data_IF_771080428012
#
_entry.id   IF_771080428012
#
_cell.length_a   1.000
_cell.length_b   1.000
_cell.length_c   1.000
_cell.angle_alpha   90.00
_cell.angle_beta   90.00
_cell.angle_gamma   90.00
#
_symmetry.space_group_name_H-M   'P 1'
#
loop_
_entity.id
_entity.type
_entity.pdbx_description
1 polymer ?
#
# COMPACT_ATOMS: atom_id res chain seq x y z
N UNK A 1 -12.08 -5.19 8.91
CA UNK A 1 -13.19 -4.24 8.23
C UNK A 1 -12.07 -3.91 6.62
N UNK A 2 -12.86 -3.98 5.77
CA UNK A 2 -12.95 -3.26 4.07
C UNK A 2 -13.72 -1.95 3.60
N UNK A 3 -13.37 -1.04 3.10
CA UNK A 3 -14.60 -0.13 2.37
C UNK A 3 -14.65 -0.47 1.01
N UNK A 4 -15.77 -0.50 0.71
CA UNK A 4 -15.76 -0.28 -1.43
C UNK A 4 -16.55 1.05 -1.67
N UNK A 5 -16.01 1.91 -2.43
CA UNK A 5 -16.11 3.18 -3.05
C UNK A 5 -16.15 2.66 -4.53
N UNK A 6 -17.01 2.41 -5.10
CA UNK A 6 -17.60 1.78 -6.41
C UNK A 6 -17.11 3.56 -7.19
N UNK A 7 -16.49 3.19 -8.41
CA UNK A 7 -16.07 5.07 -9.23
C UNK A 7 -17.48 5.71 -9.20
N UNK A 8 -17.43 7.16 -9.20
CA UNK A 8 -18.69 7.91 -8.78
C UNK A 8 -19.25 7.82 -7.73
N UNK A 9 -19.15 6.90 -6.67
CA UNK A 9 -20.02 6.50 -5.35
C UNK A 9 -19.79 8.41 -4.39
N UNK A 10 -20.72 8.87 -3.62
CA UNK A 10 -20.35 9.48 -2.80
C UNK A 10 -20.42 8.69 -1.64
N UNK A 11 -20.75 9.49 -0.44
CA UNK A 11 -20.71 8.97 0.88
C UNK A 11 -21.55 7.90 1.53
N UNK A 12 -22.77 7.95 0.55
CA UNK A 12 -23.81 7.43 1.09
C UNK A 12 -23.76 6.01 0.21
N UNK A 13 -23.08 5.75 -1.02
CA UNK A 13 -22.84 5.07 -2.06
C UNK A 13 -21.61 4.16 -1.28
N UNK A 14 -21.05 4.07 -0.16
CA UNK A 14 -19.93 3.33 0.55
C UNK A 14 -20.54 1.86 1.16
N UNK A 15 -19.46 1.00 0.69
CA UNK A 15 -19.80 -0.37 1.51
C UNK A 15 -18.92 -0.44 2.57
N UNK A 16 -19.39 -1.14 3.47
CA UNK A 16 -18.66 -2.01 4.07
C UNK A 16 -18.80 -3.33 4.45
N UNK A 17 -17.19 -4.05 4.44
CA UNK A 17 -16.97 -5.75 5.39
C UNK A 17 -16.48 -5.62 6.21
N UNK A 18 -17.19 -5.92 7.29
CA UNK A 18 -16.72 -6.54 8.49
C UNK A 18 -15.52 -7.90 8.52
N UNK A 19 -16.45 -9.15 7.57
CA UNK A 19 -15.81 -10.21 7.40
C UNK A 19 -14.68 -10.16 5.56
N UNK A 20 -13.53 -9.64 6.35
CA UNK A 20 -12.44 -9.43 5.45
C UNK A 20 -10.90 -9.99 5.57
N UNK A 21 -10.19 -10.93 4.77
CA UNK A 21 -8.95 -10.78 5.18
C UNK A 21 -8.35 -10.48 3.79
N UNK A 22 -6.71 -10.19 4.32
CA UNK A 22 -5.62 -9.94 3.86
C UNK A 22 -4.56 -10.82 3.89
N UNK A 23 -3.79 -11.45 2.84
CA UNK A 23 -2.97 -12.28 2.49
C UNK A 23 -1.86 -11.49 1.72
N UNK A 24 -0.57 -10.87 2.36
CA UNK A 24 0.58 -10.44 1.53
C UNK A 24 2.23 -11.18 1.60
N UNK A 25 2.58 -10.89 0.47
CA UNK A 25 3.75 -11.90 0.43
C UNK A 25 4.91 -10.53 0.31
N UNK A 26 6.17 -10.50 0.66
CA UNK A 26 6.74 -9.72 0.84
C UNK A 26 7.92 -10.25 -0.04
N UNK A 27 8.82 -9.38 -0.95
CA UNK A 27 9.40 -9.44 -1.94
C UNK A 27 10.74 -9.64 -0.85
N UNK A 28 11.69 -11.07 -1.23
CA UNK A 28 12.59 -11.31 -0.64
C UNK A 28 13.50 -10.41 -0.05
N UNK A 29 13.92 -10.16 1.24
CA UNK A 29 14.52 -9.10 2.23
C UNK A 29 14.61 -7.86 2.31
N UNK A 30 12.70 -7.71 1.55
CA UNK A 30 12.10 -6.52 2.08
C UNK A 30 11.10 -6.52 2.51
N UNK A 31 10.56 -5.30 3.12
CA UNK A 31 9.56 -5.13 3.54
C UNK A 31 8.05 -4.74 2.59
N UNK A 32 8.53 -4.61 0.99
CA UNK A 32 7.69 -4.34 0.28
C UNK A 32 7.03 -5.50 -0.19
N UNK A 33 5.53 -5.49 -0.17
CA UNK A 33 4.48 -6.88 -0.80
C UNK A 33 5.26 -6.73 -2.10
N UNK A 34 5.36 -7.99 -2.84
CA UNK A 34 5.45 -8.61 -4.03
C UNK A 34 3.83 -8.63 -4.99
N UNK A 35 3.28 -9.73 -3.73
CA UNK A 35 1.99 -9.82 -4.24
C UNK A 35 0.66 -10.06 -2.59
N UNK A 36 -0.70 -9.69 -2.84
CA UNK A 36 -1.75 -9.82 -1.77
C UNK A 36 -3.16 -10.05 -2.48
N UNK A 37 -3.50 -10.37 -1.59
CA UNK A 37 -5.20 -11.49 -1.42
C UNK A 37 -5.91 -10.87 -0.90
N UNK A 38 -6.90 -10.00 -1.28
CA UNK A 38 -8.14 -9.31 -0.40
C UNK A 38 -8.90 -10.45 -0.43
N UNK A 39 -9.85 -10.90 0.52
CA UNK A 39 -10.74 -11.75 0.45
C UNK A 39 -12.08 -11.28 1.21
N UNK A 40 -13.07 -11.02 1.02
CA UNK A 40 -14.57 -10.13 1.51
C UNK A 40 -15.96 -10.55 1.14
N UNK A 41 -16.86 -10.88 2.18
CA UNK A 41 -17.73 -10.57 2.03
C UNK A 41 -19.01 -9.01 2.16
N UNK A 42 -19.34 -8.88 0.99
CA UNK A 42 -19.80 -7.44 0.59
C UNK A 42 -21.23 -7.68 1.30
N UNK A 43 -21.80 -6.96 1.99
CA UNK A 43 -23.19 -6.89 2.65
C UNK A 43 -24.30 -7.29 2.19
N UNK A 44 -24.50 -7.39 0.97
CA UNK A 44 -25.63 -8.34 0.05
C UNK A 44 -25.21 -9.84 0.02
N UNK A 45 -24.30 -10.32 0.77
CA UNK A 45 -23.96 -11.47 0.93
C UNK A 45 -22.55 -12.12 -0.68
N UNK A 46 -22.46 -11.25 -1.47
CA UNK A 46 -21.48 -11.45 -2.44
C UNK A 46 -19.97 -11.25 -1.89
N UNK A 47 -19.46 -12.97 -2.67
CA UNK A 47 -18.26 -12.85 -1.91
C UNK A 47 -17.37 -12.02 -3.00
N UNK A 48 -16.31 -11.49 -2.19
CA UNK A 48 -15.38 -10.53 -2.85
C UNK A 48 -13.60 -11.19 -2.72
N UNK A 49 -12.96 -11.19 -4.10
CA UNK A 49 -11.31 -11.62 -3.99
C UNK A 49 -10.92 -10.51 -4.82
N UNK A 50 -9.76 -9.69 -4.39
CA UNK A 50 -9.22 -8.97 -4.91
C UNK A 50 -7.31 -9.26 -4.81
N UNK A 51 -6.96 -9.61 -6.10
CA UNK A 51 -5.72 -10.18 -6.24
C UNK A 51 -4.62 -9.27 -6.75
N UNK A 52 -3.83 -8.86 -5.75
CA UNK A 52 -2.63 -7.65 -6.72
C UNK A 52 -1.36 -8.41 -6.98
N UNK A 53 -0.90 -8.34 -8.31
CA UNK A 53 0.68 -8.64 -8.44
C UNK A 53 1.13 -7.07 -8.30
N UNK A 54 2.41 -6.70 -7.32
CA UNK A 54 2.52 -5.25 -7.12
C UNK A 54 3.78 -5.63 -8.45
N UNK A 55 3.53 -4.01 -9.05
CA UNK A 55 5.05 -3.49 -10.53
C UNK A 55 5.85 -2.82 -9.02
N UNK A 56 5.94 -1.26 -10.37
CA UNK A 56 6.98 -0.60 -9.66
C UNK A 56 6.05 0.25 -8.17
N UNK A 57 7.08 0.61 -7.05
CA UNK A 57 6.98 1.23 -5.97
C UNK A 57 7.22 2.42 -6.21
N UNK A 58 5.96 3.56 -5.86
CA UNK A 58 6.56 5.03 -5.70
C UNK A 58 6.61 5.17 -4.64
N UNK A 59 7.88 5.52 -4.14
CA UNK A 59 8.37 5.54 -2.76
C UNK A 59 7.82 7.53 -2.46
N UNK A 60 7.17 7.13 -1.23
CA UNK A 60 6.25 7.79 -0.81
C UNK A 60 6.80 9.13 0.22
N UNK A 61 8.33 9.31 0.03
CA UNK A 61 9.48 9.75 0.71
C UNK A 61 9.19 10.83 -0.35
N UNK A 62 9.35 10.88 -1.60
CA UNK A 62 9.77 11.74 -2.53
C UNK A 62 8.58 12.91 -2.61
N UNK A 63 7.40 12.89 -2.06
CA UNK A 63 6.33 13.78 -1.32
C UNK A 63 6.52 14.17 0.18
N UNK A 64 7.55 13.44 1.30
CA UNK A 64 7.79 13.55 2.54
C UNK A 64 7.36 13.11 3.09
N UNK A 65 6.83 11.70 2.98
CA UNK A 65 6.41 10.87 4.14
C UNK A 65 7.90 10.15 4.40
N UNK A 66 8.27 10.03 5.41
CA UNK A 66 9.48 9.84 6.41
C UNK A 66 10.93 10.28 5.87
N UNK A 67 11.01 11.40 5.13
CA UNK A 67 11.86 12.07 4.98
C UNK A 67 12.53 13.24 6.26
N UNK A 68 13.63 12.68 6.79
CA UNK A 68 14.38 13.55 7.98
C UNK A 68 13.76 15.21 8.11
N UNK A 69 14.17 16.00 6.82
CA UNK A 69 13.62 17.33 6.78
C UNK A 69 12.52 17.92 6.47
N UNK A 70 12.37 17.38 5.10
CA UNK A 70 10.69 17.67 4.09
C UNK A 70 9.47 16.99 4.46
N UNK A 71 9.29 17.12 5.95
CA UNK A 71 8.02 15.99 6.20
C UNK A 71 6.88 16.40 5.42
N UNK A 72 6.14 15.38 5.02
CA UNK A 72 4.46 15.77 4.43
C UNK A 72 3.91 16.65 4.91
N UNK A 73 3.80 17.86 4.24
CA UNK A 73 3.02 18.65 5.24
C UNK A 73 3.20 19.71 6.05
N UNK A 74 4.72 19.49 6.53
CA UNK A 74 5.28 20.22 7.21
C UNK A 74 6.07 21.43 6.82
N UNK A 75 5.62 22.53 8.23
CA UNK A 75 5.78 23.87 8.02
C UNK A 75 7.22 24.12 7.68
N UNK A 76 7.94 24.70 6.83
CA UNK A 76 9.72 24.85 7.00
C UNK A 76 9.83 26.36 6.61
N UNK A 77 8.90 27.75 7.45
CA UNK A 77 9.12 29.16 7.20
C UNK A 77 8.20 29.48 5.91
N UNK A 78 8.59 30.80 6.00
CA UNK A 78 7.80 31.79 4.63
C UNK A 78 8.27 31.47 3.16
N UNK A 79 9.82 31.09 3.00
CA UNK A 79 9.87 30.87 1.67
C UNK A 79 11.50 30.37 1.68
N UNK A 80 11.55 28.77 1.93
CA UNK A 80 12.91 27.64 1.84
C UNK A 80 12.37 26.97 0.68
N UNK A 81 13.13 26.86 -0.21
CA UNK A 81 13.51 26.19 -1.02
C UNK A 81 14.44 24.95 -1.06
N UNK A 82 14.66 23.74 -1.33
CA UNK A 82 15.55 22.71 -1.71
C UNK A 82 15.69 21.82 -2.47
N UNK A 83 16.45 21.33 -3.12
CA UNK A 83 16.46 20.25 -4.05
C UNK A 83 16.94 18.65 -3.77
N UNK A 84 16.60 17.85 -3.99
CA UNK A 84 17.30 16.74 -4.02
C UNK A 84 16.84 16.00 -5.19
N UNK A 85 18.24 15.07 -5.32
CA UNK A 85 18.09 13.85 -6.45
C UNK A 85 18.20 12.39 -6.04
N UNK A 86 17.08 11.77 -6.28
CA UNK A 86 17.10 10.31 -5.52
C UNK A 86 17.63 9.18 -6.77
N UNK A 87 18.38 8.75 -6.09
CA UNK A 87 19.16 7.57 -7.13
C UNK A 87 18.03 6.33 -6.51
N UNK A 88 17.08 6.17 -7.83
CA UNK A 88 16.28 4.69 -7.54
C UNK A 88 17.11 3.18 -7.87
N UNK A 89 18.08 3.16 -8.38
CA UNK A 89 18.98 2.28 -8.51
C UNK A 89 19.75 1.88 -7.33
N UNK A 90 19.89 2.41 -6.52
CA UNK A 90 21.10 2.73 -5.07
C UNK A 90 19.53 2.49 -3.63
N UNK A 91 18.40 1.77 -4.17
CA UNK A 91 17.38 1.70 -2.34
C UNK A 91 18.19 0.69 -2.03
N UNK A 92 18.20 1.03 -0.47
CA UNK A 92 17.95 0.18 0.75
C UNK A 92 17.38 -0.17 1.34
N UNK A 93 16.96 -1.73 1.44
CA UNK A 93 15.70 -2.49 2.10
C UNK A 93 15.93 -1.87 3.47
N UNK A 94 14.90 -1.39 4.04
CA UNK A 94 14.28 -1.07 5.33
C UNK A 94 14.95 0.13 5.98
N UNK A 95 15.16 0.83 5.00
CA UNK A 95 15.48 2.51 5.40
C UNK A 95 14.27 2.94 5.89
N UNK A 96 14.18 3.43 6.97
CA UNK A 96 12.91 4.17 7.39
C UNK A 96 11.85 5.00 6.58
N UNK A 97 12.07 5.75 5.48
CA UNK A 97 11.64 6.40 4.79
C UNK A 97 11.71 5.85 3.01
N UNK A 98 11.88 4.70 3.06
CA UNK A 98 11.86 3.84 2.46
C UNK A 98 10.66 2.37 2.45
N UNK A 99 9.47 3.06 3.66
CA UNK A 99 9.03 1.86 3.86
C UNK A 99 7.74 2.08 3.79
N UNK A 100 7.08 3.50 3.14
CA UNK A 100 6.13 3.92 2.83
C UNK A 100 5.64 3.61 1.25
N UNK A 101 5.18 3.08 0.66
CA UNK A 101 5.32 3.04 -0.64
C UNK A 101 3.67 2.97 -1.27
N UNK A 102 3.35 3.49 -2.14
CA UNK A 102 2.23 3.10 -3.13
C UNK A 102 2.91 1.97 -4.62
N UNK A 103 2.56 0.54 -4.55
CA UNK A 103 3.30 -0.24 -5.12
C UNK A 103 1.93 -0.37 -6.88
N UNK A 104 2.06 0.34 -7.91
CA UNK A 104 0.84 0.36 -8.53
C UNK A 104 1.15 -1.53 -9.30
N UNK A 105 -0.16 -1.83 -9.78
CA UNK A 105 0.17 -3.36 -9.31
C UNK A 105 -1.24 -3.46 -10.43
N UNK A 106 -0.54 -5.08 -10.94
CA UNK A 106 -2.06 -5.48 -11.76
C UNK A 106 -2.54 -5.99 -10.40
N UNK A 107 -4.29 -5.69 -11.21
CA UNK A 107 -5.55 -6.45 -10.11
C UNK A 107 -6.49 -6.97 -10.72
N UNK A 108 -7.09 -8.50 -10.37
CA UNK A 108 -7.42 -8.81 -10.90
C UNK A 108 -8.44 -9.06 -9.35
N UNK A 109 -9.56 -8.63 -9.80
CA UNK A 109 -11.10 -8.62 -9.00
C UNK A 109 -11.84 -9.44 -9.33
N UNK A 110 -12.73 -10.25 -8.87
CA UNK A 110 -13.75 -10.92 -9.00
C UNK A 110 -14.73 -10.99 -7.66
N UNK A 111 -15.96 -10.81 -8.15
CA UNK A 111 -17.23 -10.29 -7.09
C UNK A 111 -18.13 -11.32 -7.72
N UNK A 112 -18.51 -12.64 -7.03
CA UNK A 112 -19.51 -13.41 -7.19
C UNK A 112 -19.31 -14.57 -8.50
N UNK A 113 -17.74 -14.68 -8.63
CA UNK A 113 -17.73 -14.69 -10.29
C UNK A 113 -17.39 -14.44 -11.51
N UNK A 114 -17.81 -13.28 -11.45
CA UNK A 114 -17.40 -12.36 -12.42
C UNK A 114 -15.84 -11.37 -12.10
N UNK A 115 -15.27 -12.00 -13.28
CA UNK A 115 -13.42 -11.63 -13.32
C UNK A 115 -13.70 -9.68 -14.08
N UNK A 116 -12.77 -8.91 -13.21
CA UNK A 116 -12.20 -8.20 -13.84
C UNK A 116 -10.70 -7.75 -13.86
N UNK A 117 -9.89 -7.28 -14.52
CA UNK A 117 -8.67 -6.86 -14.66
C UNK A 117 -8.46 -5.46 -14.75
N UNK A 118 -7.54 -5.14 -13.98
CA UNK A 118 -7.18 -3.56 -14.49
C UNK A 118 -5.85 -3.14 -13.63
N UNK A 119 -5.42 -1.85 -13.59
CA UNK A 119 -4.11 -1.45 -12.79
C UNK A 119 -5.01 -0.84 -11.83
N UNK A 120 -4.65 -0.61 -10.17
CA UNK A 120 -4.97 -0.10 -8.70
C UNK A 120 -3.69 -0.12 -8.42
N UNK A 121 -3.24 0.70 -6.86
CA UNK A 121 -2.40 0.91 -5.96
C UNK A 121 -2.71 -0.37 -4.51
N UNK A 122 -1.46 -0.89 -4.55
CA UNK A 122 -1.55 -1.31 -3.06
C UNK A 122 -0.18 -0.84 -2.63
N UNK A 123 -1.01 0.05 -1.49
CA UNK A 123 -0.76 1.11 -0.21
C UNK A 123 0.20 0.07 0.70
N UNK A 124 1.00 0.48 1.46
CA UNK A 124 1.32 -0.20 2.32
C UNK A 124 2.60 0.81 3.49
N UNK A 125 2.73 0.81 4.41
CA UNK A 125 3.78 1.50 5.81
C UNK A 125 3.96 0.14 6.81
N UNK A 126 5.06 -0.58 6.51
CA UNK A 126 4.95 -1.76 7.50
C UNK A 126 5.71 -1.58 8.90
N UNK A 127 5.74 -1.03 9.99
CA UNK A 127 6.96 -0.53 10.52
C UNK A 127 6.45 -2.10 11.85
N UNK A 128 7.44 -2.17 12.60
CA UNK A 128 7.82 -2.90 13.88
C UNK A 128 7.52 -4.26 13.50
N UNK A 129 7.69 -5.47 14.45
CA UNK A 129 7.52 -6.61 14.33
C UNK A 129 6.21 -7.48 14.05
N UNK A 130 6.02 -8.28 13.32
CA UNK A 130 4.75 -9.11 12.50
C UNK A 130 5.09 -10.01 12.36
N UNK A 131 5.10 -11.41 13.04
CA UNK A 131 5.22 -12.45 13.17
C UNK A 131 4.20 -13.20 11.76
N UNK A 132 3.52 -12.72 11.28
CA UNK A 132 2.88 -13.59 10.22
C UNK A 132 3.25 -13.17 9.04
N UNK A 133 4.48 -12.32 8.90
CA UNK A 133 4.93 -11.59 7.90
C UNK A 133 6.56 -12.26 8.00
N UNK A 134 6.58 -12.61 9.06
CA UNK A 134 8.30 -12.90 9.20
C UNK A 134 9.06 -12.03 9.80
N UNK A 135 8.26 -10.58 10.20
CA UNK A 135 9.17 -9.62 11.07
C UNK A 135 9.23 -9.43 12.18
N UNK A 136 10.25 -8.71 12.45
CA UNK A 136 10.86 -9.11 13.65
C UNK A 136 11.08 -7.73 14.60
N UNK A 137 11.69 -6.41 13.75
CA UNK A 137 12.21 -5.77 14.15
C UNK A 137 11.58 -4.39 14.30
N UNK A 138 11.60 -2.99 14.23
CA UNK A 138 11.22 -1.66 14.22
C UNK A 138 10.94 -2.03 12.25
N UNK A 139 12.36 -1.85 12.00
CA UNK A 139 12.46 -1.26 10.23
C UNK A 139 13.26 -2.89 9.32
N UNK A 140 14.62 -3.47 10.17
CA UNK A 140 15.48 -4.14 8.82
C UNK A 140 15.32 -5.61 10.28
N UNK A 141 15.05 -6.66 8.95
CA UNK A 141 15.70 -7.93 9.84
C UNK A 141 16.59 -8.90 8.70
#
# INVERSE_FOLDING_TARGET
RAVWCPDGANAQGMLESDNCDMEISLKPGWRHACDAVLTAQLPDGRALEARFTTGTAFLMRGIGYGHPEWTHGGWKGPLVVEREDIDLTALQPGRPDHLHIQAISHVTLTIDGQVQHGTGILEQLMLGAYEPLGLMSLFND
#
